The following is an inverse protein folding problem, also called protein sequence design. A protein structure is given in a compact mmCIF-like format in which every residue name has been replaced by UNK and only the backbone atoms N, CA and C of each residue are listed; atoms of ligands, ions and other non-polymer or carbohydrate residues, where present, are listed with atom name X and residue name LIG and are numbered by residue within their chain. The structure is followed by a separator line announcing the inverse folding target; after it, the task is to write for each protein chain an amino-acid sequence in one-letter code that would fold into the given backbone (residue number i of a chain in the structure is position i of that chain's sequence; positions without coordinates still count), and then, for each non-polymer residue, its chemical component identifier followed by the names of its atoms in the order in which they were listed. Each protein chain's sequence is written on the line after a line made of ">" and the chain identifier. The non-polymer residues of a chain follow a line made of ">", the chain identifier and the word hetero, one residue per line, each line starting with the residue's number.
data_IF_991338825011
#
_entry.id   IF_991338825011
#
_cell.length_a   1.000
_cell.length_b   1.000
_cell.length_c   1.000
_cell.angle_alpha   90.00
_cell.angle_beta   90.00
_cell.angle_gamma   90.00
#
_symmetry.space_group_name_H-M   'P 1'
#
loop_
_entity.id
_entity.type
_entity.pdbx_description
1 polymer ?
#
# COMPACT_ATOMS: atom_id res chain seq x y z
N UNK A 1 45.09 -70.75 3.89
CA UNK A 1 45.82 -71.13 5.43
C UNK A 1 45.22 -69.73 5.81
N UNK A 2 44.20 -69.64 7.15
CA UNK A 2 44.20 -69.30 8.18
C UNK A 2 42.54 -68.97 8.31
N UNK A 3 41.85 -69.56 8.87
CA UNK A 3 40.56 -69.33 9.63
C UNK A 3 40.78 -69.51 11.05
N UNK A 4 40.06 -68.57 11.68
CA UNK A 4 40.34 -68.78 13.45
C UNK A 4 39.28 -67.52 13.61
N UNK A 5 38.77 -67.85 14.64
CA UNK A 5 37.33 -66.81 14.91
C UNK A 5 37.53 -65.95 16.00
N UNK A 6 36.59 -65.35 15.48
CA UNK A 6 37.06 -64.28 17.09
C UNK A 6 35.05 -63.57 17.50
N UNK A 7 34.34 -63.08 18.67
CA UNK A 7 33.52 -63.71 18.80
C UNK A 7 32.22 -62.73 19.12
N UNK A 8 31.02 -63.47 19.33
CA UNK A 8 30.13 -62.00 19.39
C UNK A 8 29.92 -61.58 20.67
N UNK A 9 29.96 -60.37 21.23
CA UNK A 9 29.32 -59.67 22.09
C UNK A 9 29.02 -58.40 21.81
N UNK A 10 27.67 -57.83 21.96
CA UNK A 10 26.99 -56.92 22.97
C UNK A 10 27.38 -55.37 22.17
N UNK A 11 26.69 -54.47 21.71
CA UNK A 11 26.98 -53.17 22.34
C UNK A 11 25.78 -52.08 21.26
N UNK A 12 24.78 -51.55 21.64
CA UNK A 12 23.99 -50.51 21.95
C UNK A 12 23.91 -49.45 20.12
N UNK A 13 23.05 -48.79 20.08
CA UNK A 13 23.01 -48.03 18.80
C UNK A 13 21.92 -47.94 18.16
N UNK A 14 21.21 -48.78 17.66
CA UNK A 14 20.29 -49.32 16.93
C UNK A 14 18.72 -48.57 16.72
N UNK A 15 18.77 -47.18 16.37
CA UNK A 15 17.57 -47.00 15.60
C UNK A 15 16.27 -47.06 16.24
N UNK A 16 15.88 -45.96 16.73
CA UNK A 16 14.26 -45.85 17.47
C UNK A 16 13.86 -45.01 16.18
N UNK A 17 13.23 -46.18 15.48
CA UNK A 17 12.86 -46.31 13.95
C UNK A 17 11.39 -45.21 13.91
N UNK A 18 10.99 -44.54 15.13
CA UNK A 18 9.82 -44.34 15.23
C UNK A 18 9.07 -42.38 14.84
N UNK A 19 10.13 -42.09 14.56
CA UNK A 19 9.85 -40.47 13.65
C UNK A 19 9.34 -40.93 12.63
N UNK A 20 9.16 -41.35 11.59
CA UNK A 20 8.15 -41.04 10.65
C UNK A 20 6.91 -41.73 10.92
N UNK A 21 6.61 -42.30 11.40
CA UNK A 21 4.93 -42.60 11.55
C UNK A 21 3.98 -41.71 12.59
N UNK A 22 4.03 -40.73 13.58
CA UNK A 22 3.63 -39.83 14.37
C UNK A 22 3.48 -38.66 13.11
N UNK A 23 2.09 -38.82 12.54
CA UNK A 23 1.58 -37.42 11.40
C UNK A 23 2.22 -35.99 12.00
N UNK A 24 2.67 -35.05 11.24
CA UNK A 24 3.03 -34.14 11.80
C UNK A 24 1.54 -33.32 12.34
N UNK A 25 0.95 -33.32 13.38
CA UNK A 25 -0.06 -32.63 13.67
C UNK A 25 0.62 -30.68 13.37
N UNK A 26 0.07 -30.36 12.04
CA UNK A 26 0.38 -29.09 11.91
C UNK A 26 -0.01 -28.29 13.26
N UNK A 27 -0.02 -28.13 14.50
CA UNK A 27 0.06 -27.52 15.31
C UNK A 27 -0.56 -25.94 15.07
N UNK A 28 -1.91 -25.92 14.90
CA UNK A 28 -1.99 -24.37 14.62
C UNK A 28 -1.45 -23.71 15.54
N UNK A 29 -0.64 -22.57 15.30
CA UNK A 29 -0.10 -21.71 16.23
C UNK A 29 -0.97 -20.79 16.45
N UNK A 30 -1.92 -20.89 17.60
CA UNK A 30 -2.91 -19.78 17.56
C UNK A 30 -2.46 -18.55 18.06
N UNK A 31 -1.69 -17.83 17.25
CA UNK A 31 -1.41 -16.51 17.79
C UNK A 31 -2.13 -16.06 18.96
N UNK A 32 -1.20 -15.26 19.66
CA UNK A 32 -2.12 -14.44 20.64
C UNK A 32 -2.77 -13.57 20.49
N UNK A 33 -3.80 -13.23 20.79
CA UNK A 33 -4.95 -12.25 20.23
C UNK A 33 -3.89 -10.64 20.50
N UNK A 34 -3.52 -10.31 21.30
CA UNK A 34 -1.86 -9.48 21.15
C UNK A 34 -1.71 -9.16 19.98
N UNK A 35 -1.06 -10.27 19.36
CA UNK A 35 -0.33 -10.07 18.40
C UNK A 35 -0.64 -10.27 17.27
N UNK A 36 -1.81 -10.41 17.16
CA UNK A 36 -2.89 -10.56 15.69
C UNK A 36 -3.29 -8.85 15.48
N UNK A 37 -4.01 -8.33 16.61
CA UNK A 37 -4.15 -7.28 16.38
C UNK A 37 -2.83 -5.64 16.02
N UNK A 38 -1.74 -6.58 17.04
CA UNK A 38 -0.49 -5.56 15.94
C UNK A 38 0.01 -5.91 14.55
N UNK A 39 0.02 -7.10 14.44
CA UNK A 39 -0.29 -7.29 12.70
C UNK A 39 -1.28 -6.41 11.77
N UNK A 40 -2.43 -6.46 12.36
CA UNK A 40 -3.45 -5.47 11.25
C UNK A 40 -3.02 -4.50 11.54
N UNK A 41 -2.76 -3.25 12.96
CA UNK A 41 -2.32 -1.86 13.04
C UNK A 41 -0.79 -1.75 11.93
N UNK A 42 -0.09 -2.83 12.13
CA UNK A 42 1.12 -2.42 11.15
C UNK A 42 0.83 -2.53 9.65
N UNK A 43 -0.18 -3.47 9.56
CA UNK A 43 -0.41 -3.14 7.68
C UNK A 43 -1.79 -2.26 7.74
N UNK A 44 -2.55 -1.73 8.30
CA UNK A 44 -3.01 -0.66 8.25
C UNK A 44 -2.06 0.53 7.96
N UNK A 45 -1.00 0.78 9.36
CA UNK A 45 -0.16 1.92 9.02
C UNK A 45 0.64 1.74 8.26
N UNK A 46 1.28 0.52 7.08
CA UNK A 46 1.62 0.31 6.01
C UNK A 46 1.00 0.86 4.88
N UNK A 47 -0.60 0.76 4.84
CA UNK A 47 -1.58 1.25 4.19
C UNK A 47 -1.27 2.86 3.92
N UNK A 48 -1.79 3.32 5.44
CA UNK A 48 -1.49 4.87 5.36
C UNK A 48 -0.25 5.77 4.93
N UNK A 49 1.06 4.99 5.16
CA UNK A 49 2.60 5.20 4.38
C UNK A 49 2.16 5.11 3.05
N UNK A 50 1.49 4.10 2.35
CA UNK A 50 1.40 3.64 1.24
C UNK A 50 0.78 4.88 0.39
N UNK A 51 -0.14 5.27 0.64
CA UNK A 51 -1.22 6.05 0.15
C UNK A 51 -1.08 7.74 0.82
N UNK A 52 -0.44 8.18 1.76
CA UNK A 52 -0.27 9.30 1.96
C UNK A 52 0.87 9.86 2.63
N UNK A 53 1.20 10.86 2.96
CA UNK A 53 2.33 11.60 3.40
C UNK A 53 2.58 11.52 4.96
N UNK A 54 1.56 11.41 5.81
CA UNK A 54 1.21 11.50 7.13
C UNK A 54 2.71 10.58 7.58
N UNK A 55 3.07 11.23 8.35
CA UNK A 55 4.05 10.17 9.08
C UNK A 55 4.26 9.05 10.18
N UNK A 56 4.51 7.96 9.25
CA UNK A 56 4.45 6.67 10.27
C UNK A 56 5.10 6.24 10.58
N UNK A 57 5.12 5.65 11.81
CA UNK A 57 6.35 4.85 12.18
C UNK A 57 6.50 3.55 11.45
N UNK A 58 8.67 3.66 11.64
CA UNK A 58 9.08 2.20 10.49
C UNK A 58 8.72 1.08 10.99
N UNK A 59 8.32 0.02 10.40
CA UNK A 59 7.57 -0.86 10.46
C UNK A 59 9.22 -2.18 10.27
N UNK A 60 9.45 -2.58 11.49
CA UNK A 60 11.05 -3.33 11.76
C UNK A 60 10.48 -4.42 10.87
N UNK A 61 9.41 -5.05 10.74
CA UNK A 61 9.44 -6.38 9.70
C UNK A 61 8.46 -6.25 9.11
N UNK A 62 9.07 -5.28 7.96
CA UNK A 62 8.39 -4.98 7.29
C UNK A 62 8.72 -6.59 5.91
N UNK A 63 7.47 -7.13 5.14
CA UNK A 63 7.25 -8.19 4.63
C UNK A 63 6.73 -8.05 3.29
N UNK A 64 6.50 -8.65 2.29
CA UNK A 64 5.22 -8.89 1.45
C UNK A 64 4.01 -9.27 1.33
N UNK A 65 4.10 -10.35 2.38
CA UNK A 65 2.58 -10.55 2.48
C UNK A 65 1.34 -9.49 3.54
N UNK A 66 2.24 -8.57 4.27
CA UNK A 66 2.17 -7.42 5.06
C UNK A 66 1.91 -6.28 3.73
N UNK A 67 2.10 -6.08 2.75
CA UNK A 67 2.01 -5.53 2.27
C UNK A 67 0.85 -5.41 1.06
N UNK A 68 0.82 -7.01 0.91
CA UNK A 68 -0.18 -7.20 -0.12
C UNK A 68 -1.69 -7.22 0.79
N UNK A 69 -1.77 -7.35 1.91
CA UNK A 69 -2.78 -7.32 3.04
C UNK A 69 -3.22 -5.63 3.42
N UNK A 70 -2.47 -4.99 2.82
CA UNK A 70 -2.25 -3.55 2.83
C UNK A 70 -3.68 -2.88 2.01
N UNK A 71 -3.99 -3.30 1.06
CA UNK A 71 -4.65 -3.09 -0.26
C UNK A 71 -6.33 -3.09 0.30
N UNK A 72 -6.41 -4.09 1.87
CA UNK A 72 -8.28 -4.26 2.07
C UNK A 72 -8.48 -2.82 3.30
N UNK A 73 -7.04 -1.99 3.56
CA UNK A 73 -7.24 -0.93 3.99
C UNK A 73 -6.91 0.38 3.32
N UNK A 74 -6.97 0.09 2.12
CA UNK A 74 -6.77 1.30 0.92
C UNK A 74 -8.09 2.40 1.20
N UNK A 75 -9.28 1.54 1.17
CA UNK A 75 -11.33 2.33 1.20
C UNK A 75 -10.85 2.68 2.66
N UNK A 76 -10.27 2.61 4.04
CA UNK A 76 -10.27 3.08 5.18
C UNK A 76 -9.58 4.46 5.39
N UNK A 77 -8.14 4.56 4.68
CA UNK A 77 -7.06 5.69 3.57
C UNK A 77 -7.84 6.35 3.02
N UNK A 78 -8.69 6.19 1.92
CA UNK A 78 -9.23 7.10 1.35
C UNK A 78 -10.23 7.48 2.00
N UNK A 79 -10.79 7.23 2.72
CA UNK A 79 -12.07 8.22 3.76
C UNK A 79 -11.39 9.04 4.61
N UNK A 80 -9.98 8.57 5.26
CA UNK A 80 -9.54 9.43 5.91
C UNK A 80 -9.28 10.86 4.99
N UNK A 81 -8.41 10.93 3.98
CA UNK A 81 -8.06 11.56 3.05
C UNK A 81 -8.80 11.99 3.03
N UNK A 82 -9.75 11.81 2.48
CA UNK A 82 -11.58 12.69 2.17
C UNK A 82 -12.12 13.40 3.08
N UNK A 83 -11.74 12.50 4.49
CA UNK A 83 -12.20 13.60 5.44
C UNK A 83 -11.78 14.94 6.03
N UNK A 84 -10.07 14.57 5.82
CA UNK A 84 -9.28 15.75 5.83
C UNK A 84 -9.35 16.83 4.59
N UNK A 85 -9.86 16.47 3.79
CA UNK A 85 -9.89 17.34 2.26
C UNK A 85 -11.40 18.19 2.82
N UNK A 86 -12.42 17.68 2.91
CA UNK A 86 -13.50 17.99 3.27
C UNK A 86 -13.49 18.89 4.47
N UNK A 87 -13.26 18.59 5.21
CA UNK A 87 -12.55 19.39 6.86
C UNK A 87 -11.91 20.67 5.93
N UNK A 88 -10.66 20.58 5.50
CA UNK A 88 -10.35 22.03 4.80
C UNK A 88 -11.09 22.90 3.62
N UNK A 89 -12.01 21.85 2.98
CA UNK A 89 -13.27 22.84 2.60
C UNK A 89 -14.01 23.56 3.17
N UNK A 90 -14.28 22.79 3.89
CA UNK A 90 -15.62 23.74 5.04
C UNK A 90 -14.64 24.88 5.77
N UNK A 91 -13.42 24.78 6.01
CA UNK A 91 -12.75 25.59 7.10
C UNK A 91 -12.42 26.75 6.47
N UNK A 92 -11.95 26.45 4.62
CA UNK A 92 -11.37 27.43 3.86
C UNK A 92 -12.83 28.39 3.19
N UNK A 93 -13.50 27.93 3.28
CA UNK A 93 -15.19 28.28 2.37
C UNK A 93 -15.19 29.29 3.68
N UNK A 94 -15.56 28.53 5.08
CA UNK A 94 -15.63 29.65 6.14
C UNK A 94 -15.29 30.81 6.32
N UNK A 95 -13.82 30.69 6.01
CA UNK A 95 -12.80 31.60 6.31
C UNK A 95 -12.55 32.92 5.17
N UNK A 96 -12.90 32.60 3.97
CA UNK A 96 -13.15 33.54 3.35
C UNK A 96 -14.00 33.86 2.11
N UNK A 97 -15.27 32.76 2.70
CA UNK A 97 -16.15 33.25 2.26
C UNK A 97 -16.39 33.62 0.48
N UNK A 98 -15.67 31.84 -0.24
CA UNK A 98 -15.33 32.26 -1.61
C UNK A 98 -15.17 30.38 -1.93
N UNK A 99 -16.35 29.85 -2.30
CA UNK A 99 -16.19 28.96 -2.18
C UNK A 99 -15.40 28.21 -3.72
N UNK A 100 -15.46 28.85 -4.64
CA UNK A 100 -14.01 28.65 -5.64
C UNK A 100 -12.39 28.62 -5.12
N UNK A 101 -12.35 29.62 -4.61
CA UNK A 101 -10.57 29.64 -3.43
C UNK A 101 -10.87 28.44 -2.47
N UNK A 102 -11.82 28.25 -1.65
CA UNK A 102 -11.91 27.13 -0.82
C UNK A 102 -11.51 25.43 -1.54
N UNK A 103 -12.42 25.49 -3.26
CA UNK A 103 -11.98 24.44 -3.10
C UNK A 103 -10.92 23.97 -4.04
N UNK A 104 -10.02 24.85 -4.50
CA UNK A 104 -8.70 25.04 -4.49
C UNK A 104 -7.55 24.55 -3.50
N UNK A 105 -8.16 25.47 -2.51
CA UNK A 105 -7.28 25.50 -1.47
C UNK A 105 -7.09 24.16 -1.08
N UNK A 106 -8.32 22.85 -0.70
CA UNK A 106 -8.99 21.67 -0.07
C UNK A 106 -8.15 20.42 -1.14
N UNK A 107 -7.77 21.22 -2.39
CA UNK A 107 -7.19 20.48 -3.29
C UNK A 107 -6.11 19.90 -2.91
N UNK A 108 -5.63 21.33 -2.76
CA UNK A 108 -4.04 21.57 -2.52
C UNK A 108 -3.93 20.47 -1.11
N UNK A 109 -4.65 20.95 -0.16
CA UNK A 109 -4.29 20.16 0.86
C UNK A 109 -4.81 18.71 1.21
N UNK A 110 -5.20 17.74 0.01
CA UNK A 110 -5.25 16.74 -0.38
C UNK A 110 -4.80 16.12 -1.07
N UNK A 111 -3.66 17.11 -1.95
CA UNK A 111 -2.62 16.83 -3.07
C UNK A 111 -1.69 16.91 -2.11
N UNK A 112 -0.95 17.38 -0.88
CA UNK A 112 0.17 17.62 -0.38
C UNK A 112 -0.12 16.51 1.50
N UNK A 113 -1.24 16.27 1.21
CA UNK A 113 -1.48 14.72 2.36
C UNK A 113 -1.57 13.47 1.20
N UNK A 114 -2.14 13.13 0.54
CA UNK A 114 -1.28 12.03 -0.43
C UNK A 114 0.04 12.05 -1.22
N UNK A 115 0.35 13.15 -1.30
CA UNK A 115 1.78 13.78 -1.70
C UNK A 115 1.44 13.08 -3.59
N UNK A 116 0.66 13.59 -4.02
CA UNK A 116 0.04 13.70 -5.40
C UNK A 116 0.26 11.90 -6.10
N UNK A 117 0.14 10.94 -5.08
CA UNK A 117 0.19 9.72 -5.98
C UNK A 117 -0.39 9.06 -6.85
N UNK A 118 -2.12 9.42 -6.63
CA UNK A 118 -2.77 9.77 -7.54
C UNK A 118 -2.66 9.99 -9.05
N UNK A 119 -2.15 11.38 -8.75
CA UNK A 119 -2.23 12.26 -9.74
C UNK A 119 -0.99 11.75 -10.48
N UNK A 120 0.13 11.64 -9.93
CA UNK A 120 1.44 11.12 -10.46
C UNK A 120 1.14 9.61 -11.27
N UNK A 121 0.83 8.86 -10.69
CA UNK A 121 0.14 7.85 -11.45
C UNK A 121 -0.63 7.58 -12.60
N UNK A 122 -1.41 8.35 -12.46
CA UNK A 122 -2.07 9.01 -14.01
C UNK A 122 -1.48 9.60 -15.19
N UNK A 123 -0.70 10.60 -14.48
CA UNK A 123 0.42 11.26 -15.38
C UNK A 123 1.23 10.66 -15.98
N UNK A 124 1.99 9.66 -15.42
CA UNK A 124 2.79 8.37 -15.92
C UNK A 124 2.09 7.65 -16.63
N UNK A 125 1.12 7.10 -16.01
CA UNK A 125 0.15 5.93 -17.37
C UNK A 125 -0.27 6.65 -18.65
N UNK A 126 -0.45 8.16 -18.58
CA UNK A 126 -1.26 8.84 -19.64
C UNK A 126 -0.11 8.71 -20.71
N UNK A 127 1.21 9.36 -19.99
CA UNK A 127 2.66 9.76 -20.86
C UNK A 127 3.29 8.10 -21.37
N UNK A 128 3.10 7.38 -20.40
CA UNK A 128 3.34 5.92 -21.29
C UNK A 128 2.37 5.74 -22.27
N UNK A 129 1.12 5.56 -22.33
CA UNK A 129 0.35 4.93 -23.01
C UNK A 129 0.32 5.72 -24.26
N UNK A 130 0.37 7.35 -24.61
CA UNK A 130 0.28 8.09 -25.31
C UNK A 130 1.32 7.96 -26.20
N UNK A 131 2.94 8.17 -25.38
CA UNK A 131 4.06 8.36 -25.86
C UNK A 131 5.02 6.95 -26.11
N UNK A 132 4.37 5.40 -26.13
CA UNK A 132 4.85 4.37 -26.24
C UNK A 132 3.95 3.87 -27.12
N UNK A 133 4.68 3.05 -28.17
CA UNK A 133 4.19 2.30 -29.24
C UNK A 133 4.12 0.70 -29.03
N UNK A 134 5.66 0.22 -28.32
CA UNK A 134 5.56 -0.93 -27.62
C UNK A 134 5.68 -1.61 -26.48
N UNK A 135 5.22 -2.61 -25.99
CA UNK A 135 5.64 -2.44 -24.34
C UNK A 135 7.00 -1.99 -23.38
N UNK A 136 7.73 -2.21 -24.07
CA UNK A 136 9.49 -1.98 -23.43
C UNK A 136 9.53 -0.13 -23.59
N UNK A 137 8.83 0.69 -24.17
CA UNK A 137 8.72 2.00 -24.68
C UNK A 137 8.06 2.93 -23.49
N UNK A 138 6.45 2.20 -23.20
CA UNK A 138 5.29 2.34 -22.41
C UNK A 138 6.24 1.99 -20.98
N UNK A 139 6.64 0.84 -20.68
CA UNK A 139 7.31 1.38 -19.31
C UNK A 139 8.71 1.72 -19.18
N UNK A 140 9.40 2.37 -20.23
CA UNK A 140 10.40 3.19 -20.30
C UNK A 140 9.75 4.24 -20.06
N UNK A 141 8.71 4.80 -20.55
CA UNK A 141 8.61 6.07 -20.46
C UNK A 141 8.11 6.44 -19.22
N UNK A 142 7.14 5.50 -18.16
CA UNK A 142 6.61 5.60 -16.77
C UNK A 142 7.63 5.49 -15.94
N UNK A 143 8.74 5.07 -16.19
CA UNK A 143 9.82 5.51 -15.22
C UNK A 143 10.87 6.64 -15.24
N UNK A 144 10.43 7.63 -16.30
CA UNK A 144 11.09 8.41 -16.45
C UNK A 144 10.47 9.84 -15.40
N UNK A 145 11.10 10.50 -14.89
CA UNK A 145 10.01 11.60 -13.45
C UNK A 145 10.25 12.96 -14.69
N UNK A 146 10.11 12.91 -15.45
CA UNK A 146 9.86 13.56 -16.55
C UNK A 146 8.19 13.77 -17.00
N UNK A 147 7.88 14.78 -16.46
CA UNK A 147 5.93 15.23 -17.29
C UNK A 147 5.78 15.54 -18.96
N UNK A 148 4.98 14.78 -19.31
CA UNK A 148 5.13 14.53 -20.93
C UNK A 148 3.62 15.66 -21.05
N UNK A 149 3.87 15.38 -22.61
CA UNK A 149 2.30 16.19 -22.87
C UNK A 149 0.73 15.78 -22.42
N UNK A 150 1.17 14.43 -22.80
CA UNK A 150 -0.44 13.67 -22.78
C UNK A 150 -0.61 13.28 -21.17
N UNK A 151 0.35 13.07 -19.89
CA UNK A 151 0.44 13.49 -18.36
C UNK A 151 -0.09 14.63 -17.88
N UNK A 152 0.20 15.95 -18.66
CA UNK A 152 0.07 17.51 -18.29
C UNK A 152 -1.79 17.52 -18.91
N UNK A 153 -1.97 16.83 -19.99
CA UNK A 153 -3.34 17.04 -20.33
C UNK A 153 -4.23 16.15 -19.41
N UNK A 154 -3.69 15.05 -19.17
CA UNK A 154 -4.56 14.02 -18.23
C UNK A 154 -4.83 15.11 -16.71
N UNK A 155 -4.17 15.43 -16.01
CA UNK A 155 -3.82 16.19 -14.94
C UNK A 155 -4.25 17.34 -14.95
N UNK A 156 -4.73 18.48 -16.06
CA UNK A 156 -5.70 19.33 -16.15
C UNK A 156 -6.69 18.96 -16.53
N UNK A 157 -6.93 17.99 -16.71
CA UNK A 157 -8.46 17.39 -16.80
C UNK A 157 -8.98 16.81 -16.00
N UNK A 158 -8.10 16.12 -15.05
CA UNK A 158 -9.08 15.47 -13.96
C UNK A 158 -9.16 16.24 -12.71
N UNK A 159 -7.90 17.38 -12.58
CA UNK A 159 -7.89 18.61 -11.46
C UNK A 159 -9.02 19.74 -11.91
N UNK A 160 -9.37 19.77 -13.06
CA UNK A 160 -10.71 20.78 -13.62
C UNK A 160 -11.82 19.95 -13.39
N UNK A 161 -11.74 19.05 -13.67
CA UNK A 161 -12.81 17.74 -13.01
C UNK A 161 -13.42 17.90 -11.67
N UNK A 162 -12.08 17.42 -10.67
CA UNK A 162 -12.46 17.50 -9.49
C UNK A 162 -13.13 19.05 -8.57
N UNK A 163 -12.13 20.05 -9.47
CA UNK A 163 -12.47 21.69 -9.22
C UNK A 163 -14.18 21.54 -9.30
N UNK A 164 -14.30 21.50 -10.82
CA UNK A 164 -16.22 21.60 -10.78
C UNK A 164 -16.99 20.75 -9.97
N UNK A 165 -17.14 19.31 -9.67
CA UNK A 165 -17.31 18.70 -8.82
C UNK A 165 -17.65 19.16 -7.75
N UNK A 166 -16.91 19.70 -7.13
CA UNK A 166 -17.00 19.96 -5.82
C UNK A 166 -17.42 21.59 -5.94
N UNK A 167 -17.32 22.16 -6.73
CA UNK A 167 -17.90 23.67 -7.24
C UNK A 167 -19.25 23.61 -7.16
N UNK A 168 -19.71 22.03 -7.80
CA UNK A 168 -21.38 22.30 -7.65
C UNK A 168 -22.20 21.56 -6.45
N UNK A 169 -21.05 20.91 -5.52
CA UNK A 169 -21.64 20.68 -4.02
C UNK A 169 -22.78 21.59 -3.84
N UNK A 170 -24.08 21.15 -3.11
CA UNK A 170 -25.13 22.25 -3.04
C UNK A 170 -24.06 22.65 -1.32
N UNK A 171 -24.27 24.02 -1.57
CA UNK A 171 -23.92 24.73 -0.09
C UNK A 171 -24.41 24.43 0.99
N UNK A 172 -24.07 24.34 2.16
CA UNK A 172 -24.54 23.70 3.61
C UNK A 172 -25.00 25.23 4.06
N UNK A 173 -25.90 25.66 3.36
CA UNK A 173 -26.83 26.98 3.83
C UNK A 173 -28.09 26.44 4.75
#
# INVERSE_FOLDING_TARGET
>A
MHQGPAPALAGSGRLCWNQLLCGQASIVSTTPRSQRLRREWQIFLLALGFLSRLPVPPDPDFSQDKLDGAARYFPAVGLLLGAISAVALLTFDALFNNLPLAVLLSMGVGLMVSGAFHEDGLADSADGFGGGWQRDDVLRIMKDSRIGSYGTVALVMVLGIKALALSSLPSAS
#
